data_IF_365670865732
#
_entry.id   IF_365670865732
#
_cell.length_a   1.000
_cell.length_b   1.000
_cell.length_c   1.000
_cell.angle_alpha   90.00
_cell.angle_beta   90.00
_cell.angle_gamma   90.00
#
_symmetry.space_group_name_H-M   'P 1'
#
loop_
_entity.id
_entity.type
_entity.pdbx_description
1 polymer ?
#
# COMPACT_ATOMS: atom_id res chain seq x y z
N UNK A 1 6.48 -18.81 -5.47
CA UNK A 1 7.87 -18.61 -5.36
C UNK A 1 8.48 -17.59 -6.44
N UNK A 2 8.53 -16.57 -5.38
CA UNK A 2 9.35 -15.43 -7.26
C UNK A 2 10.53 -15.69 -7.15
N UNK A 3 10.90 -15.98 -8.68
CA UNK A 3 12.28 -15.74 -9.29
C UNK A 3 12.98 -15.02 -9.02
N UNK A 4 14.27 -15.30 -8.77
CA UNK A 4 15.10 -13.85 -8.28
C UNK A 4 15.59 -13.32 -9.74
N UNK A 5 14.88 -13.93 -11.46
CA UNK A 5 15.14 -13.15 -12.28
C UNK A 5 13.74 -11.97 -12.58
N UNK A 6 12.50 -12.60 -11.85
CA UNK A 6 12.02 -11.57 -11.70
C UNK A 6 11.91 -10.60 -11.14
N UNK A 7 12.76 -10.31 -9.58
CA UNK A 7 13.20 -9.37 -8.58
C UNK A 7 13.84 -8.28 -9.72
N UNK A 8 15.11 -9.01 -10.16
CA UNK A 8 16.11 -8.05 -10.89
C UNK A 8 15.28 -7.38 -12.65
N UNK A 9 14.42 -8.03 -12.90
CA UNK A 9 13.75 -7.48 -13.78
C UNK A 9 12.31 -6.26 -13.44
N UNK A 10 12.01 -6.45 -12.53
CA UNK A 10 10.96 -5.23 -12.03
C UNK A 10 11.81 -4.31 -11.41
N UNK A 11 12.87 -4.71 -10.97
CA UNK A 11 13.98 -3.48 -10.98
C UNK A 11 14.55 -2.63 -12.07
N UNK A 12 14.33 -3.16 -13.20
CA UNK A 12 15.03 -2.71 -14.35
C UNK A 12 14.44 -1.70 -14.67
N UNK A 13 12.77 -2.29 -14.41
CA UNK A 13 11.56 -1.74 -15.00
C UNK A 13 10.97 -0.42 -14.49
N UNK A 14 11.15 -0.74 -13.03
CA UNK A 14 11.05 0.82 -12.00
C UNK A 14 12.19 1.69 -12.34
N UNK A 15 13.37 1.45 -12.55
CA UNK A 15 14.59 2.10 -12.83
C UNK A 15 14.60 3.29 -14.09
N UNK A 16 13.58 2.47 -15.08
CA UNK A 16 13.97 2.57 -16.47
C UNK A 16 12.50 3.76 -16.90
N UNK A 17 11.45 3.21 -16.24
CA UNK A 17 10.01 3.38 -16.42
C UNK A 17 10.02 4.90 -15.29
N UNK A 18 9.71 4.78 -14.27
CA UNK A 18 9.85 5.38 -12.95
C UNK A 18 10.68 7.05 -12.82
N UNK A 19 10.06 7.83 -13.37
CA UNK A 19 11.12 9.01 -12.69
C UNK A 19 11.00 9.00 -11.64
N UNK A 20 12.64 9.23 -10.45
CA UNK A 20 13.00 9.31 -9.21
C UNK A 20 12.54 10.55 -8.57
N UNK A 21 11.52 10.35 -8.18
CA UNK A 21 11.13 11.89 -7.06
C UNK A 21 11.98 11.92 -6.40
N UNK A 22 12.81 13.47 -6.21
CA UNK A 22 13.87 12.92 -4.91
C UNK A 22 12.78 13.31 -3.50
N UNK A 23 12.90 12.46 -2.87
CA UNK A 23 12.35 12.18 -1.35
C UNK A 23 13.48 12.37 -0.12
N UNK A 24 12.66 13.35 0.82
CA UNK A 24 13.72 13.48 1.91
C UNK A 24 14.34 12.37 2.19
N UNK A 25 15.54 12.16 2.47
CA UNK A 25 15.72 11.40 3.52
C UNK A 25 15.00 11.34 4.85
N UNK A 26 15.26 9.73 4.93
CA UNK A 26 14.67 9.32 5.98
C UNK A 26 15.59 9.44 7.56
N UNK A 27 15.44 10.21 8.59
CA UNK A 27 16.01 10.16 9.71
C UNK A 27 15.83 9.65 10.48
N UNK A 28 16.73 9.32 11.94
CA UNK A 28 16.32 8.14 12.76
C UNK A 28 15.10 8.65 13.91
N UNK A 29 14.95 9.98 13.75
CA UNK A 29 13.24 10.16 14.50
C UNK A 29 12.44 10.28 13.56
N UNK A 30 11.93 9.73 11.91
CA UNK A 30 11.12 9.51 11.28
C UNK A 30 10.79 8.07 11.64
N UNK A 31 12.13 7.50 11.91
CA UNK A 31 11.85 5.93 12.43
C UNK A 31 11.18 5.56 13.61
N UNK A 32 11.89 6.38 14.39
CA UNK A 32 10.82 6.46 15.78
C UNK A 32 9.68 6.57 15.98
N UNK A 33 8.67 7.50 15.01
CA UNK A 33 8.06 8.09 15.04
C UNK A 33 6.92 7.17 14.10
N UNK A 34 7.32 6.42 13.20
CA UNK A 34 6.64 5.56 12.45
C UNK A 34 6.87 4.21 12.89
N UNK A 35 7.48 4.50 14.18
CA UNK A 35 7.33 2.61 15.10
C UNK A 35 6.14 3.09 15.93
N UNK A 36 5.53 4.07 16.39
CA UNK A 36 5.21 4.36 17.16
C UNK A 36 3.87 4.08 16.38
N UNK A 37 3.80 4.13 15.57
CA UNK A 37 2.05 3.69 14.73
C UNK A 37 2.01 2.49 13.83
N UNK A 38 2.88 1.68 14.27
CA UNK A 38 2.86 0.05 13.81
C UNK A 38 2.11 -0.77 14.65
N UNK A 39 1.26 -1.19 14.17
CA UNK A 39 0.39 -2.23 15.03
C UNK A 39 0.18 -4.02 14.24
N UNK A 40 -0.34 -4.79 14.67
CA UNK A 40 -0.42 -5.88 14.13
C UNK A 40 0.53 -7.37 14.22
N UNK A 41 -0.05 -8.22 13.70
CA UNK A 41 0.70 -9.78 14.00
C UNK A 41 2.07 -9.15 13.32
N UNK A 42 3.35 -10.34 13.87
CA UNK A 42 4.28 -10.69 13.57
C UNK A 42 4.18 -11.10 12.04
N UNK A 43 5.65 -10.95 11.50
CA UNK A 43 5.91 -11.26 10.11
C UNK A 43 6.98 -12.76 10.53
N UNK A 44 7.15 -12.57 8.99
CA UNK A 44 8.23 -13.72 9.09
C UNK A 44 9.70 -13.66 9.36
N UNK A 45 9.77 -12.29 9.62
CA UNK A 45 11.02 -11.71 10.21
C UNK A 45 11.17 -11.67 11.62
N UNK A 46 10.01 -11.83 12.38
CA UNK A 46 9.98 -12.41 13.69
C UNK A 46 9.92 -11.10 14.44
N UNK A 47 10.06 -9.96 14.07
CA UNK A 47 9.77 -8.40 14.60
C UNK A 47 8.40 -8.22 15.18
N UNK A 48 8.47 -8.21 16.55
CA UNK A 48 7.49 -7.81 17.18
C UNK A 48 7.47 -6.18 16.98
N UNK A 49 6.31 -5.48 17.26
CA UNK A 49 6.00 -4.25 17.39
C UNK A 49 6.71 -3.57 18.55
N UNK A 50 6.77 -3.54 19.76
CA UNK A 50 7.40 -3.59 20.70
C UNK A 50 8.83 -3.47 20.54
N UNK A 51 9.25 -4.24 20.14
CA UNK A 51 10.77 -4.28 19.56
C UNK A 51 11.68 -3.22 18.84
N UNK A 52 10.10 -2.46 18.01
CA UNK A 52 10.75 -1.33 17.62
C UNK A 52 9.74 -0.33 17.91
N UNK A 53 8.82 -0.15 18.49
CA UNK A 53 8.48 0.64 20.03
C UNK A 53 9.94 1.38 20.64
N UNK A 54 10.49 0.15 20.64
CA UNK A 54 11.28 0.07 22.59
C UNK A 54 13.04 0.54 21.95
N UNK A 55 13.00 0.83 20.58
CA UNK A 55 14.37 1.11 20.11
C UNK A 55 15.21 1.77 20.24
N UNK A 56 16.00 1.80 21.04
CA UNK A 56 17.27 3.31 20.87
C UNK A 56 17.52 4.09 19.70
N UNK A 57 18.00 4.77 19.86
CA UNK A 57 17.97 6.07 18.92
C UNK A 57 19.32 5.77 18.01
N UNK A 58 20.11 4.81 18.59
CA UNK A 58 21.61 4.81 17.65
C UNK A 58 21.13 3.42 16.79
N UNK A 59 20.19 2.42 17.02
CA UNK A 59 19.54 1.57 16.11
C UNK A 59 18.59 2.23 15.35
N UNK A 60 17.45 3.15 15.55
CA UNK A 60 17.05 3.67 14.54
C UNK A 60 17.67 4.76 13.62
N UNK A 61 18.96 5.12 13.79
CA UNK A 61 19.56 5.82 12.97
C UNK A 61 20.36 4.62 11.86
N UNK A 62 20.83 3.20 12.80
CA UNK A 62 20.99 2.43 11.92
C UNK A 62 20.06 1.73 10.45
N UNK A 63 18.50 1.39 11.30
CA UNK A 63 17.23 1.62 10.27
C UNK A 63 17.33 2.79 9.15
N UNK A 64 17.16 3.86 9.63
CA UNK A 64 17.24 5.27 8.56
C UNK A 64 18.37 5.18 7.39
N UNK A 65 19.13 4.86 7.63
CA UNK A 65 20.22 4.15 6.81
C UNK A 65 20.33 3.26 5.87
N UNK A 66 19.75 1.78 6.79
CA UNK A 66 19.53 1.18 5.86
C UNK A 66 18.41 1.50 4.40
N UNK A 67 17.18 1.88 5.31
CA UNK A 67 15.82 2.67 4.36
C UNK A 67 16.22 3.30 3.58
N UNK A 68 17.49 4.57 3.73
CA UNK A 68 17.76 5.54 2.54
C UNK A 68 18.46 4.42 1.67
N UNK A 69 19.05 3.71 2.20
CA UNK A 69 19.82 2.56 1.05
C UNK A 69 19.01 1.71 0.52
N UNK A 70 18.01 1.55 0.70
CA UNK A 70 17.16 0.49 -0.08
C UNK A 70 16.39 2.02 -1.30
N UNK A 71 16.07 2.76 -0.92
CA UNK A 71 15.64 3.87 -1.35
C UNK A 71 16.18 4.23 -2.26
N UNK A 72 17.33 4.72 -2.25
CA UNK A 72 18.30 5.02 -3.45
C UNK A 72 18.50 3.60 -4.41
N UNK A 73 18.74 2.44 -4.02
CA UNK A 73 18.83 1.37 -5.18
C UNK A 73 17.80 0.98 -5.52
N UNK A 74 16.81 1.11 -4.94
CA UNK A 74 15.56 0.74 -5.56
C UNK A 74 15.57 -0.64 -5.29
N UNK A 75 15.78 -1.52 -4.39
CA UNK A 75 16.05 -2.56 -4.31
C UNK A 75 15.97 -2.83 -2.44
N UNK A 76 14.67 -3.85 -2.39
CA UNK A 76 14.84 -4.26 -1.20
C UNK A 76 15.86 -5.77 -0.71
N UNK A 77 16.34 -5.97 0.60
CA UNK A 77 16.62 -7.32 0.90
C UNK A 77 15.98 -8.54 0.72
N UNK A 78 16.50 -9.59 0.33
CA UNK A 78 15.63 -10.53 -0.19
C UNK A 78 14.66 -11.04 1.48
N UNK A 79 15.39 -11.08 2.50
CA UNK A 79 14.84 -11.33 3.50
C UNK A 79 13.31 -10.67 4.15
N UNK A 80 13.37 -9.68 3.72
CA UNK A 80 12.59 -8.66 3.62
C UNK A 80 11.19 -8.61 2.09
N UNK A 81 11.88 -9.23 1.45
CA UNK A 81 10.41 -10.22 0.13
C UNK A 81 9.71 -11.15 0.21
N UNK A 82 10.63 -11.48 1.71
CA UNK A 82 9.46 -12.89 2.20
C UNK A 82 8.42 -12.57 2.76
N UNK A 83 7.49 -13.15 2.52
CA UNK A 83 6.06 -12.83 3.30
C UNK A 83 5.41 -13.93 3.85
N UNK A 84 4.85 -13.53 4.99
CA UNK A 84 4.10 -15.23 5.30
C UNK A 84 2.77 -15.11 5.12
N UNK A 85 1.76 -16.31 3.97
CA UNK A 85 1.14 -16.42 3.78
C UNK A 85 -0.10 -17.33 4.82
N UNK A 86 -1.18 -16.79 5.62
CA UNK A 86 -1.91 -17.17 6.22
C UNK A 86 -3.31 -17.57 5.59
N UNK A 87 -3.82 -18.95 5.70
CA UNK A 87 -5.11 -19.20 4.85
C UNK A 87 -5.95 -19.19 5.94
N UNK A 88 -6.83 -18.33 6.17
CA UNK A 88 -8.07 -17.87 6.38
C UNK A 88 -9.35 -18.28 5.46
N UNK A 89 -10.60 -19.22 6.72
CA UNK A 89 -11.63 -19.88 6.40
C UNK A 89 -12.56 -18.41 6.19
N UNK A 90 -13.51 -19.09 4.93
CA UNK A 90 -14.67 -18.30 4.67
C UNK A 90 -15.98 -18.20 5.30
N UNK A 91 -16.59 -17.33 5.81
CA UNK A 91 -17.75 -17.98 6.16
C UNK A 91 -18.41 -18.99 5.33
N UNK A 92 -18.76 -18.80 3.34
CA UNK A 92 -19.33 -19.32 2.73
C UNK A 92 -18.39 -21.02 2.14
N UNK A 93 -17.66 -21.02 2.61
CA UNK A 93 -16.41 -21.86 2.04
C UNK A 93 -15.32 -21.44 1.41
N UNK A 94 -14.03 -22.09 1.20
CA UNK A 94 -13.28 -21.38 1.09
C UNK A 94 -11.87 -20.48 1.45
N UNK A 95 -11.01 -20.53 1.13
CA UNK A 95 -9.68 -19.97 1.97
C UNK A 95 -9.61 -18.44 1.61
N UNK A 96 -9.27 -17.97 2.33
CA UNK A 96 -8.25 -16.12 2.22
C UNK A 96 -6.80 -16.06 2.38
N UNK A 97 -6.01 -16.28 1.27
CA UNK A 97 -5.12 -15.72 1.76
C UNK A 97 -4.48 -14.51 2.16
N UNK A 98 -3.70 -14.40 3.29
CA UNK A 98 -3.50 -13.06 3.62
C UNK A 98 -1.85 -13.47 4.15
N UNK A 99 -1.49 -12.05 2.96
CA UNK A 99 -0.02 -12.15 3.65
C UNK A 99 0.59 -11.16 4.72
N UNK A 100 1.43 -11.69 5.76
CA UNK A 100 1.86 -10.63 6.62
C UNK A 100 3.30 -10.25 5.90
N UNK A 101 3.16 -9.21 5.75
CA UNK A 101 4.71 -8.21 5.38
C UNK A 101 5.32 -8.05 6.46
N UNK A 102 6.63 -8.55 6.21
CA UNK A 102 7.81 -8.08 7.04
C UNK A 102 7.43 -6.54 8.03
N UNK A 103 8.40 -6.45 9.37
CA UNK A 103 7.97 -5.58 9.82
C UNK A 103 8.88 -4.50 9.58
N UNK A 104 10.17 -4.13 8.97
CA UNK A 104 10.75 -3.31 8.32
C UNK A 104 10.45 -2.60 7.12
N UNK A 105 9.19 -3.70 6.38
CA UNK A 105 8.73 -2.73 5.11
C UNK A 105 7.82 -1.91 5.86
N UNK A 106 6.60 -2.96 6.58
CA UNK A 106 5.28 -2.19 7.33
C UNK A 106 6.60 -0.50 7.98
N UNK A 107 7.13 -0.95 8.91
CA UNK A 107 7.66 0.09 9.39
C UNK A 107 8.08 1.80 8.02
N UNK A 108 8.74 0.82 7.02
CA UNK A 108 9.00 2.25 5.80
C UNK A 108 7.68 2.50 5.17
N UNK A 109 6.86 1.71 4.93
CA UNK A 109 5.16 2.73 4.62
C UNK A 109 4.62 3.36 5.37
N UNK A 110 4.95 3.14 6.76
CA UNK A 110 4.29 4.11 7.93
C UNK A 110 5.13 5.45 8.03
N UNK A 111 6.04 5.52 7.73
CA UNK A 111 7.45 6.46 7.23
C UNK A 111 6.45 7.21 6.28
N UNK A 112 6.58 6.64 4.95
CA UNK A 112 6.18 7.29 3.40
C UNK A 112 4.83 7.60 3.43
N UNK A 113 3.81 7.00 4.58
CA UNK A 113 2.47 7.25 4.58
C UNK A 113 2.61 8.85 4.10
N UNK A 114 2.84 9.89 4.69
CA UNK A 114 2.48 11.22 4.87
C UNK A 114 2.50 11.47 3.20
N UNK A 115 3.55 11.25 2.77
CA UNK A 115 4.19 11.57 1.12
C UNK A 115 2.77 10.89 -0.32
N UNK A 116 2.38 9.73 0.54
CA UNK A 116 1.24 8.67 -0.19
C UNK A 116 -0.19 9.79 0.58
N UNK A 117 -0.24 10.20 1.26
CA UNK A 117 -1.62 10.66 1.47
C UNK A 117 -1.46 12.10 1.14
N UNK A 118 -0.82 13.10 0.79
CA UNK A 118 -0.79 14.22 0.24
C UNK A 118 -1.08 14.09 -1.29
N UNK A 119 -0.35 13.02 -1.66
CA UNK A 119 -0.71 12.53 -3.36
C UNK A 119 -2.32 12.03 -3.67
N UNK A 120 -2.40 10.93 -2.78
CA UNK A 120 -4.16 10.76 -2.34
C UNK A 120 -5.06 12.37 -3.12
N UNK A 121 -4.54 13.09 -1.61
CA UNK A 121 -5.54 14.65 -1.25
C UNK A 121 -5.80 15.06 -2.67
N UNK A 122 -4.66 15.03 -3.41
CA UNK A 122 -4.42 15.54 -4.59
C UNK A 122 -5.11 15.11 -5.74
N UNK A 123 -5.11 13.74 -5.61
CA UNK A 123 -5.79 12.93 -7.07
C UNK A 123 -7.13 12.61 -6.79
N UNK A 124 -7.49 12.18 -5.51
CA UNK A 124 -8.92 11.55 -5.36
C UNK A 124 -9.78 12.47 -5.63
N UNK A 125 -10.89 12.16 -6.44
CA UNK A 125 -12.30 12.77 -6.78
C UNK A 125 -13.14 12.42 -5.71
N UNK A 126 -14.84 12.87 -5.87
CA UNK A 126 -15.54 12.41 -4.87
C UNK A 126 -16.45 10.75 -5.10
N UNK A 127 -15.51 10.23 -6.15
CA UNK A 127 -16.00 9.16 -6.45
C UNK A 127 -15.12 7.86 -6.21
N UNK A 128 -13.88 8.33 -5.60
CA UNK A 128 -13.37 7.43 -4.49
C UNK A 128 -13.67 7.03 -3.16
N UNK A 129 -14.57 6.12 -2.95
CA UNK A 129 -14.76 5.90 -1.40
C UNK A 129 -13.49 5.14 -0.92
N UNK A 130 -12.53 4.73 -1.35
CA UNK A 130 -11.59 4.01 -0.36
C UNK A 130 -10.77 4.73 0.05
N UNK A 131 -10.78 6.41 -0.25
CA UNK A 131 -9.56 6.85 0.33
C UNK A 131 -9.82 7.23 2.09
N UNK A 132 -8.71 7.82 2.91
CA UNK A 132 -9.13 8.45 4.48
C UNK A 132 -9.62 9.30 3.95
N UNK A 133 -11.28 9.47 5.57
CA UNK A 133 -12.13 10.39 5.54
C UNK A 133 -13.43 10.10 4.43
N UNK A 134 -13.40 9.03 3.47
CA UNK A 134 -14.48 8.52 2.81
C UNK A 134 -14.92 7.65 3.40
N UNK A 135 -16.45 6.91 3.14
CA UNK A 135 -16.76 5.25 3.52
C UNK A 135 -17.69 4.99 2.53
N UNK A 136 -17.41 4.00 2.42
CA UNK A 136 -18.33 2.73 1.70
C UNK A 136 -19.51 3.05 1.88
N UNK A 137 -20.23 3.04 3.13
CA UNK A 137 -21.48 3.56 3.63
C UNK A 137 -21.65 5.06 3.09
N UNK A 138 -21.20 5.95 2.79
CA UNK A 138 -21.07 7.13 2.76
C UNK A 138 -21.88 7.29 1.17
N UNK A 139 -21.07 6.09 0.66
CA UNK A 139 -20.85 5.78 -1.14
C UNK A 139 -22.13 5.41 -1.81
N UNK A 140 -22.93 4.35 -0.90
CA UNK A 140 -23.58 3.58 -0.83
C UNK A 140 -24.90 4.27 -0.92
N UNK A 141 -25.10 5.50 0.22
CA UNK A 141 -26.35 6.17 0.07
C UNK A 141 -26.56 7.30 -0.40
N UNK A 142 -25.00 7.33 -0.79
CA UNK A 142 -25.37 8.79 -2.02
C UNK A 142 -25.92 7.93 -3.40
N UNK A 143 -25.75 6.87 -3.50
CA UNK A 143 -25.93 6.04 -4.75
C UNK A 143 -27.20 6.07 -4.70
N UNK A 144 -28.24 5.35 -3.33
CA UNK A 144 -29.39 5.24 -3.31
C UNK A 144 -30.32 6.19 -3.10
N UNK A 145 -29.40 7.72 -3.05
CA UNK A 145 -30.26 9.10 -3.03
C UNK A 145 -30.00 9.46 -4.60
N UNK A 146 -29.47 9.31 -5.27
CA UNK A 146 -29.47 9.58 -6.53
C UNK A 146 -31.01 8.84 -7.34
N UNK A 147 -30.41 7.46 -6.97
CA UNK A 147 -31.56 6.46 -7.76
C UNK A 147 -33.18 6.87 -7.31
N UNK A 148 -32.75 7.35 -6.09
CA UNK A 148 -34.37 7.79 -5.84
C UNK A 148 -34.87 9.06 -6.22
N UNK A 149 -33.99 10.27 -6.69
CA UNK A 149 -34.23 11.70 -6.92
C UNK A 149 -34.43 11.21 -8.74
N UNK A 150 -34.06 10.06 -8.88
CA UNK A 150 -34.21 10.20 -10.28
C UNK A 150 -35.38 9.75 -10.79
N UNK A 151 -36.08 8.66 -9.36
CA UNK A 151 -37.19 8.06 -10.00
C UNK A 151 -38.50 9.13 -9.35
N UNK A 152 -38.14 10.23 -8.07
CA UNK A 152 -39.18 11.15 -8.31
C UNK A 152 -38.87 11.66 -9.44
N UNK A 153 -38.42 12.08 -10.37
CA UNK A 153 -38.25 12.69 -11.19
C UNK A 153 -38.64 11.93 -12.45
N UNK A 154 -39.45 10.93 -12.75
CA UNK A 154 -40.10 10.16 -13.46
C UNK A 154 -38.41 9.65 -14.61
N UNK A 155 -37.37 9.76 -14.06
CA UNK A 155 -35.75 9.08 -15.01
C UNK A 155 -35.60 8.16 -14.77
N UNK A 156 -35.07 7.40 -16.13
CA UNK A 156 -34.56 6.05 -15.93
C UNK A 156 -33.79 6.06 -15.55
N UNK A 157 -32.94 5.24 -14.47
CA UNK A 157 -31.70 5.03 -14.12
C UNK A 157 -31.22 3.54 -14.02
N UNK A 158 -30.25 3.24 -14.31
CA UNK A 158 -29.76 1.80 -14.28
C UNK A 158 -27.91 2.09 -13.16
N UNK A 159 -28.18 1.41 -12.19
CA UNK A 159 -27.25 1.03 -11.41
C UNK A 159 -25.98 -0.62 -11.77
N UNK A 160 -24.98 -0.03 -12.37
CA UNK A 160 -23.97 -1.17 -12.08
C UNK A 160 -22.86 -1.29 -11.37
N UNK A 161 -23.29 -2.39 -10.39
CA UNK A 161 -22.01 -2.85 -9.84
C UNK A 161 -20.94 -3.69 -10.53
N UNK A 162 -19.66 -3.38 -10.32
CA UNK A 162 -18.57 -3.98 -11.01
C UNK A 162 -17.60 -4.78 -10.02
N UNK A 163 -17.79 -6.31 -9.57
CA UNK A 163 -16.54 -7.05 -9.06
C UNK A 163 -16.07 -7.82 -9.77
N UNK A 164 -14.37 -7.13 -9.09
CA UNK A 164 -13.25 -8.13 -10.28
C UNK A 164 -12.87 -9.27 -9.92
N UNK A 165 -13.35 -10.24 -10.30
CA UNK A 165 -12.08 -11.70 -9.84
C UNK A 165 -10.70 -11.29 -9.54
N UNK A 166 -10.41 -12.01 -8.76
CA UNK A 166 -9.03 -11.88 -8.45
C UNK A 166 -7.90 -10.28 -8.65
N UNK A 167 -8.66 -9.54 -8.70
CA UNK A 167 -8.54 -8.42 -9.28
C UNK A 167 -6.71 -7.85 -8.69
N UNK A 168 -6.63 -8.08 -7.84
CA UNK A 168 -4.54 -8.16 -7.90
C UNK A 168 -4.17 -9.18 -8.16
N UNK A 169 -4.35 -10.23 -8.48
CA UNK A 169 -3.76 -10.75 -8.92
C UNK A 169 -3.76 -10.99 -10.44
N UNK A 170 -4.60 -9.96 -11.18
CA UNK A 170 -4.71 -9.55 -12.57
C UNK A 170 -4.22 -8.29 -13.03
N UNK A 171 -3.62 -7.88 -12.01
CA UNK A 171 -2.73 -6.33 -12.48
C UNK A 171 -1.73 -6.65 -12.94
N UNK A 172 -1.64 -5.93 -14.49
CA UNK A 172 -0.37 -5.85 -15.14
C UNK A 172 0.51 -4.91 -14.69
N UNK A 173 1.43 -5.28 -14.38
CA UNK A 173 2.38 -4.43 -12.70
C UNK A 173 3.65 -3.30 -13.84
N UNK A 174 3.59 -3.93 -15.16
CA UNK A 174 3.79 -2.80 -16.33
C UNK A 174 3.28 -1.25 -16.46
N UNK A 175 1.84 -1.70 -16.74
CA UNK A 175 1.26 -0.70 -16.76
C UNK A 175 0.52 -0.22 -15.12
N UNK A 176 0.90 -0.60 -14.74
CA UNK A 176 0.95 0.23 -13.01
C UNK A 176 1.95 0.79 -12.99
N UNK A 177 3.23 0.44 -13.41
CA UNK A 177 4.42 1.62 -13.02
C UNK A 177 4.55 2.64 -14.21
N UNK A 178 3.83 2.65 -15.15
CA UNK A 178 3.44 3.41 -16.05
C UNK A 178 2.30 4.30 -15.50
N UNK A 179 1.46 4.14 -15.38
CA UNK A 179 0.35 4.83 -14.95
C UNK A 179 0.96 5.61 -13.50
N UNK A 180 1.48 5.30 -12.76
CA UNK A 180 2.14 5.77 -11.47
C UNK A 180 2.92 6.68 -11.58
N UNK A 181 4.00 6.72 -13.26
CA UNK A 181 5.12 7.14 -13.31
C UNK A 181 3.63 8.92 -14.29
N UNK A 182 2.91 8.43 -14.85
CA UNK A 182 2.44 9.43 -15.21
C UNK A 182 1.56 10.14 -14.43
N UNK A 183 0.75 9.65 -13.07
CA UNK A 183 0.33 10.46 -12.32
C UNK A 183 1.49 10.66 -11.29
N UNK A 184 2.44 11.14 -11.34
CA UNK A 184 3.35 11.26 -10.19
C UNK A 184 3.41 11.27 -9.04
N UNK A 185 3.12 9.64 -9.20
CA UNK A 185 2.98 8.94 -7.57
C UNK A 185 4.01 8.72 -7.18
N UNK A 186 4.57 9.32 -5.75
CA UNK A 186 5.52 9.01 -5.04
C UNK A 186 6.49 7.66 -4.26
#
# INVERSE_FOLDING_TARGET
>A
MICIHSIKFWQQILREKCTVLQQEEITAEDVLQGAKLLKGSIGVDWWEVEHLKSMPQEVAFAFALLLNCIEEKIAWPMQILLNLIVLMGKPNGGVRPIALMPMLYRLWSKIRRTDIHLWDTNHTGPWDAAIRGSSALRAAVVGALYDEVASLNSETVATILWDMEKFYDNIDLVKLAECADAAEYP
#
